data_IF_931142754744
#
_entry.id   IF_931142754744
#
_cell.length_a   1.000
_cell.length_b   1.000
_cell.length_c   1.000
_cell.angle_alpha   90.00
_cell.angle_beta   90.00
_cell.angle_gamma   90.00
#
_symmetry.space_group_name_H-M   'P 1'
#
loop_
_entity.id
_entity.type
_entity.pdbx_description
1 polymer ?
#
# COMPACT_ATOMS: atom_id res chain seq x y z
N UNK A 1 3.16 12.97 -7.35
CA UNK A 1 2.30 12.20 -7.24
C UNK A 1 1.47 11.63 -6.39
N UNK A 2 0.30 11.87 -5.53
CA UNK A 2 -0.25 11.08 -4.62
C UNK A 2 -1.73 10.99 -4.93
N UNK A 3 -2.73 10.00 -4.33
CA UNK A 3 -3.53 9.81 -4.70
C UNK A 3 -3.88 8.91 -3.39
N UNK A 4 -5.40 9.75 -2.31
CA UNK A 4 -5.70 9.11 -0.98
C UNK A 4 -7.31 8.77 -1.75
N UNK A 5 -7.60 7.58 -0.82
CA UNK A 5 -8.81 6.75 -0.59
C UNK A 5 -9.48 7.56 0.00
N UNK A 6 -11.28 6.86 0.58
CA UNK A 6 -11.93 6.76 1.91
C UNK A 6 -10.70 6.26 2.61
N UNK A 7 -11.01 6.62 4.01
CA UNK A 7 -10.34 5.59 5.35
C UNK A 7 -11.24 4.71 5.16
N UNK A 8 -10.52 3.45 5.54
CA UNK A 8 -11.01 2.33 5.86
C UNK A 8 -12.01 2.23 7.37
N UNK A 9 -13.18 2.16 7.41
CA UNK A 9 -13.74 2.02 8.96
C UNK A 9 -14.75 0.89 9.42
N UNK A 10 -13.86 0.25 10.14
CA UNK A 10 -14.43 -1.22 10.76
C UNK A 10 -14.56 -1.30 12.19
N UNK A 11 -16.21 -1.99 12.49
CA UNK A 11 -16.19 -1.93 13.78
C UNK A 11 -15.93 -3.02 14.36
N UNK A 12 -15.17 -2.63 15.81
CA UNK A 12 -14.82 -3.55 16.57
C UNK A 12 -15.46 -3.98 18.05
N UNK A 13 -16.83 -4.25 18.31
CA UNK A 13 -17.55 -4.06 19.44
C UNK A 13 -17.51 -2.33 19.53
N UNK A 14 -17.49 -2.30 20.72
CA UNK A 14 -17.05 -0.86 21.05
C UNK A 14 -16.55 0.07 20.34
N UNK A 15 -15.39 -0.18 19.84
CA UNK A 15 -14.34 0.85 19.18
C UNK A 15 -14.44 0.36 17.42
N UNK A 16 -14.18 1.51 16.92
CA UNK A 16 -13.93 1.65 15.36
C UNK A 16 -12.86 1.97 15.03
N UNK A 17 -11.97 0.51 14.72
CA UNK A 17 -10.56 0.76 13.76
C UNK A 17 -10.58 1.87 12.33
N UNK A 18 -10.36 2.69 12.30
CA UNK A 18 -10.19 3.76 10.87
C UNK A 18 -8.91 3.50 10.70
N UNK A 19 -8.84 3.30 9.25
CA UNK A 19 -6.91 2.77 8.22
C UNK A 19 -7.34 3.85 7.46
N UNK A 20 -6.42 4.72 7.44
CA UNK A 20 -6.30 5.77 6.11
C UNK A 20 -5.11 5.32 5.26
N UNK A 21 -6.03 5.53 3.93
CA UNK A 21 -5.59 5.24 2.82
C UNK A 21 -5.19 6.07 1.65
N UNK A 22 -3.13 6.34 1.66
CA UNK A 22 -2.67 7.23 0.52
C UNK A 22 -1.84 6.28 0.37
N UNK A 23 -1.65 6.44 -1.11
CA UNK A 23 -0.65 6.32 -1.95
C UNK A 23 0.19 7.43 -2.29
N UNK A 24 1.53 7.60 -2.13
CA UNK A 24 2.80 8.09 -2.98
C UNK A 24 3.73 7.75 -3.45
N UNK A 25 3.91 8.08 -5.25
CA UNK A 25 4.79 7.97 -5.64
C UNK A 25 5.64 8.81 -6.00
N UNK A 26 6.74 8.33 -6.27
CA UNK A 26 8.13 9.70 -6.21
C UNK A 26 8.69 8.89 -7.92
N UNK A 27 8.79 9.52 -8.83
CA UNK A 27 9.10 9.42 -10.08
C UNK A 27 10.52 9.95 -10.38
N UNK A 28 11.84 9.55 -10.83
CA UNK A 28 12.99 10.40 -10.96
C UNK A 28 13.23 9.80 -12.44
N UNK A 29 13.74 11.12 -12.91
CA UNK A 29 14.46 11.50 -13.92
C UNK A 29 13.44 10.67 -15.53
N UNK A 30 12.03 10.79 -15.11
CA UNK A 30 11.17 10.15 -16.24
C UNK A 30 10.97 11.44 -16.84
N UNK A 31 10.60 10.99 -18.14
CA UNK A 31 10.47 11.68 -19.64
C UNK A 31 8.76 12.08 -19.55
N UNK A 32 8.04 11.30 -19.04
CA UNK A 32 6.26 11.34 -18.80
C UNK A 32 6.32 11.05 -17.65
N UNK A 33 6.60 12.28 -16.51
CA UNK A 33 6.06 12.07 -15.06
C UNK A 33 4.48 12.35 -14.71
N UNK A 34 4.03 12.77 -15.61
CA UNK A 34 2.44 12.49 -15.32
C UNK A 34 1.74 10.86 -15.70
N UNK A 35 1.73 10.81 -16.84
CA UNK A 35 1.52 9.94 -17.34
C UNK A 35 1.86 8.66 -16.56
N UNK A 36 2.92 8.29 -16.43
CA UNK A 36 3.71 7.38 -15.80
C UNK A 36 3.56 7.35 -14.25
N UNK A 37 3.07 8.43 -13.52
CA UNK A 37 2.60 8.23 -12.21
C UNK A 37 0.95 8.29 -12.00
N UNK A 38 0.24 8.31 -13.16
CA UNK A 38 -1.05 8.07 -13.14
C UNK A 38 -0.86 6.47 -12.88
N UNK A 39 -0.90 6.02 -14.42
CA UNK A 39 -0.39 4.45 -14.73
C UNK A 39 0.46 3.76 -13.54
N UNK A 40 1.09 4.24 -12.28
CA UNK A 40 1.97 4.01 -10.97
C UNK A 40 0.54 3.83 -9.80
N UNK A 41 0.29 4.86 -9.73
CA UNK A 41 -0.73 5.56 -8.55
C UNK A 41 -2.36 4.43 -9.00
N UNK A 42 -2.68 4.15 -10.45
CA UNK A 42 -3.18 3.28 -10.46
C UNK A 42 -3.35 1.81 -10.55
N UNK A 43 -1.97 1.31 -10.97
CA UNK A 43 -1.95 -0.16 -10.47
C UNK A 43 -1.27 -0.26 -8.94
N UNK A 44 -0.61 0.59 -8.51
CA UNK A 44 -0.34 0.31 -6.80
C UNK A 44 -2.21 0.30 -6.00
N UNK A 45 -2.74 0.92 -6.73
CA UNK A 45 -4.05 0.58 -6.09
C UNK A 45 -5.00 -0.43 -6.69
N UNK A 46 -4.73 -1.03 -7.79
CA UNK A 46 -5.16 -2.00 -8.00
C UNK A 46 -4.11 -3.39 -6.91
N UNK A 47 -3.29 -3.16 -6.91
CA UNK A 47 -2.45 -4.50 -6.11
C UNK A 47 -3.24 -4.18 -4.52
N UNK A 48 -2.85 -2.90 -4.02
CA UNK A 48 -3.39 -2.85 -2.75
C UNK A 48 -4.74 -3.42 -2.23
N UNK A 49 -5.98 -3.29 -3.52
CA UNK A 49 -7.14 -4.01 -3.27
C UNK A 49 -7.31 -5.01 -3.72
N UNK A 50 -6.68 -5.69 -4.41
CA UNK A 50 -6.10 -7.10 -4.22
C UNK A 50 -6.20 -7.48 -2.66
N UNK A 51 -4.52 -7.18 -2.73
CA UNK A 51 -4.27 -7.57 -1.30
C UNK A 51 -5.15 -7.54 0.05
N UNK A 52 -5.86 -6.68 -0.19
CA UNK A 52 -6.44 -6.07 0.94
C UNK A 52 -8.00 -7.19 1.07
N UNK A 53 -8.42 -7.38 -0.27
CA UNK A 53 -9.83 -8.93 -0.34
C UNK A 53 -8.86 -10.03 -0.31
N UNK A 54 -7.70 -10.37 0.02
CA UNK A 54 -6.88 -11.57 0.44
C UNK A 54 -6.64 -11.90 1.96
N UNK A 55 -7.45 -10.97 2.81
CA UNK A 55 -7.47 -11.28 3.83
C UNK A 55 -6.28 -10.16 4.30
N UNK A 56 -5.36 -9.58 3.81
CA UNK A 56 -3.63 -8.68 3.73
C UNK A 56 -3.12 -9.94 4.40
N UNK A 57 -2.35 -10.96 3.72
CA UNK A 57 -1.75 -12.21 4.51
C UNK A 57 -0.43 -10.89 4.75
N UNK A 58 0.29 -11.28 5.68
CA UNK A 58 2.01 -11.02 6.26
C UNK A 58 2.91 -12.13 5.68
N UNK A 59 3.77 -11.42 4.72
CA UNK A 59 4.54 -12.51 4.80
C UNK A 59 5.13 -12.77 5.64
N UNK A 60 5.36 -14.01 6.18
CA UNK A 60 6.81 -14.35 7.24
C UNK A 60 7.80 -13.39 7.22
N UNK A 61 8.18 -12.90 8.67
CA UNK A 61 9.23 -12.75 8.41
C UNK A 61 10.76 -13.51 7.97
N UNK A 62 11.46 -13.50 6.98
CA UNK A 62 12.22 -13.81 6.84
C UNK A 62 13.17 -13.29 7.99
N UNK A 63 13.92 -14.44 8.86
CA UNK A 63 14.51 -14.09 9.76
C UNK A 63 15.91 -14.20 9.16
N UNK A 64 17.17 -13.26 8.55
CA UNK A 64 18.15 -12.64 8.54
C UNK A 64 18.59 -13.39 9.55
N UNK A 65 18.96 -14.34 9.87
CA UNK A 65 20.46 -15.01 11.05
C UNK A 65 21.39 -14.33 10.60
N UNK A 66 21.88 -13.43 10.85
CA UNK A 66 23.29 -13.20 10.65
C UNK A 66 24.33 -14.50 10.98
N UNK A 67 25.43 -14.53 10.42
CA UNK A 67 26.25 -15.49 11.11
C UNK A 67 26.43 -16.07 12.86
N UNK A 68 26.55 -16.97 13.16
CA UNK A 68 27.11 -17.02 14.68
C UNK A 68 28.13 -16.64 14.89
N UNK A 69 29.19 -15.96 15.30
CA UNK A 69 30.51 -16.01 15.70
C UNK A 69 30.73 -16.11 17.18
#
# INVERSE_FOLDING_TARGET
>A
MSAARPSEVVPQGEKTLITPRRLIVVLLGSSDRFGEGAASLSRGWSLYDRWAATGRPLEPKEVLSGPNE
#
